data_IF_137243682993
#
_entry.id   IF_137243682993
#
_cell.length_a   1.000
_cell.length_b   1.000
_cell.length_c   1.000
_cell.angle_alpha   90.00
_cell.angle_beta   90.00
_cell.angle_gamma   90.00
#
_symmetry.space_group_name_H-M   'P 1'
#
loop_
_entity.id
_entity.type
_entity.pdbx_description
1 polymer ?
#
# COMPACT_ATOMS: atom_id res chain seq x y z
N UNK A 1 -5.73 20.89 -28.32
CA UNK A 1 -5.87 20.34 -27.25
C UNK A 1 -6.18 18.86 -26.68
N UNK A 2 -5.91 18.30 -26.10
CA UNK A 2 -6.63 16.94 -25.77
C UNK A 2 -7.27 17.23 -24.72
N UNK A 3 -8.01 17.11 -24.42
CA UNK A 3 -9.07 16.77 -22.90
C UNK A 3 -9.53 15.32 -23.00
N UNK A 4 -8.65 15.21 -21.23
CA UNK A 4 -8.65 13.66 -20.73
C UNK A 4 -9.04 13.90 -19.41
N UNK A 5 -10.01 12.76 -19.15
CA UNK A 5 -10.36 12.71 -17.26
C UNK A 5 -10.05 11.66 -16.81
N UNK A 6 -9.59 11.94 -15.42
CA UNK A 6 -8.91 10.96 -14.58
C UNK A 6 -10.07 10.61 -13.49
N UNK A 7 -10.03 9.47 -13.28
CA UNK A 7 -10.91 9.07 -11.86
C UNK A 7 -9.95 8.84 -10.69
N UNK A 8 -10.91 9.12 -9.46
CA UNK A 8 -10.32 9.10 -8.50
C UNK A 8 -11.52 9.37 -7.33
N UNK A 9 -10.92 8.56 -6.21
CA UNK A 9 -12.02 8.59 -5.13
C UNK A 9 -12.00 10.27 -4.56
N UNK A 10 -13.28 10.32 -3.31
CA UNK A 10 -13.31 11.37 -3.26
C UNK A 10 -12.55 11.97 -1.54
N UNK A 11 -11.36 10.96 -1.28
CA UNK A 11 -11.09 11.43 0.00
C UNK A 11 -9.81 12.24 -0.31
N UNK A 12 -9.90 12.99 0.57
CA UNK A 12 -8.81 14.00 0.48
C UNK A 12 -7.61 13.89 -0.06
N UNK A 13 -6.36 12.71 0.69
CA UNK A 13 -5.74 12.35 0.13
C UNK A 13 -5.75 11.91 -0.98
N UNK A 14 -7.00 11.31 -1.71
CA UNK A 14 -6.64 10.37 -2.88
C UNK A 14 -6.89 11.90 -4.30
N UNK A 15 -7.44 12.64 -3.78
CA UNK A 15 -7.74 13.92 -4.39
C UNK A 15 -6.04 14.68 -4.73
N UNK A 16 -5.38 14.31 -3.76
CA UNK A 16 -4.15 15.52 -3.56
C UNK A 16 -2.79 14.38 -4.65
N UNK A 17 -3.15 13.16 -4.39
CA UNK A 17 -2.90 11.93 -5.04
C UNK A 17 -2.69 12.47 -6.58
N UNK A 18 -4.16 12.43 -6.86
CA UNK A 18 -4.53 12.77 -8.14
C UNK A 18 -3.90 14.08 -9.31
N UNK A 19 -4.10 15.27 -7.86
CA UNK A 19 -3.42 16.07 -8.07
C UNK A 19 -2.05 16.32 -8.50
N UNK A 20 -1.18 15.58 -7.98
CA UNK A 20 0.14 15.54 -8.21
C UNK A 20 0.51 15.26 -9.20
N UNK A 21 -0.08 14.33 -9.62
CA UNK A 21 -0.15 13.28 -11.28
C UNK A 21 -0.75 14.01 -12.07
N UNK A 22 -1.70 15.15 -12.10
CA UNK A 22 -2.26 15.99 -12.98
C UNK A 22 -1.24 16.90 -13.06
N UNK A 23 -0.50 17.54 -12.15
CA UNK A 23 0.42 18.35 -12.60
C UNK A 23 1.50 17.94 -13.07
N UNK A 24 2.33 16.76 -12.95
CA UNK A 24 3.41 16.17 -13.53
C UNK A 24 2.94 15.95 -15.29
N UNK A 25 2.00 15.56 -15.75
CA UNK A 25 1.27 15.27 -16.77
C UNK A 25 1.19 16.91 -17.39
N UNK A 26 0.89 17.87 -16.86
CA UNK A 26 0.75 19.42 -17.56
C UNK A 26 1.94 19.72 -17.53
N UNK A 27 2.87 19.46 -16.53
CA UNK A 27 4.21 20.39 -17.13
C UNK A 27 4.95 19.64 -18.60
N UNK A 28 4.64 18.19 -18.43
CA UNK A 28 5.83 17.70 -19.03
C UNK A 28 5.03 17.44 -20.22
N UNK A 29 4.15 17.75 -20.79
CA UNK A 29 2.91 17.70 -21.99
C UNK A 29 2.23 19.31 -21.59
N UNK A 30 2.25 20.66 -21.99
CA UNK A 30 1.36 21.50 -21.75
C UNK A 30 0.76 21.90 -22.68
N UNK A 31 0.03 20.91 -23.60
CA UNK A 31 -1.22 21.01 -24.45
C UNK A 31 -2.09 19.78 -23.88
N UNK A 32 -2.09 19.68 -23.21
CA UNK A 32 -2.79 18.66 -22.08
C UNK A 32 -3.48 19.10 -20.99
N UNK A 33 -5.04 18.99 -21.20
CA UNK A 33 -6.11 19.58 -20.00
C UNK A 33 -6.93 17.90 -19.79
N UNK A 34 -6.63 17.94 -18.62
CA UNK A 34 -7.23 16.93 -17.78
C UNK A 34 -8.32 17.12 -16.39
N UNK A 35 -9.51 16.71 -16.41
CA UNK A 35 -10.16 17.20 -15.66
C UNK A 35 -10.52 15.69 -14.73
N UNK A 36 -10.76 15.94 -13.31
CA UNK A 36 -10.90 15.39 -12.22
C UNK A 36 -12.24 14.77 -12.10
N UNK A 37 -12.80 13.51 -11.95
CA UNK A 37 -13.90 12.65 -11.81
C UNK A 37 -13.95 12.08 -10.68
N UNK A 38 -14.38 12.65 -9.74
CA UNK A 38 -14.50 12.28 -8.47
C UNK A 38 -15.36 10.83 -8.02
N UNK A 39 -15.26 9.60 -7.57
CA UNK A 39 -16.01 8.59 -7.37
C UNK A 39 -16.02 7.92 -6.12
N UNK A 40 -17.29 8.10 -5.93
CA UNK A 40 -17.69 7.26 -4.66
C UNK A 40 -17.18 5.96 -4.47
N UNK A 41 -16.44 4.84 -3.97
CA UNK A 41 -16.05 3.84 -3.68
C UNK A 41 -17.29 3.27 -2.56
N UNK A 42 -17.59 1.77 -2.80
CA UNK A 42 -18.31 0.74 -1.67
C UNK A 42 -17.29 1.05 -0.26
N UNK A 43 -15.86 0.49 -0.41
CA UNK A 43 -14.87 0.35 0.78
C UNK A 43 -14.89 1.94 1.64
N UNK A 44 -15.09 3.26 1.08
CA UNK A 44 -15.51 4.66 2.09
C UNK A 44 -16.66 4.94 2.45
N UNK A 45 -17.64 3.95 2.08
CA UNK A 45 -19.03 4.01 2.41
C UNK A 45 -19.46 2.73 3.97
N UNK A 46 -18.69 1.39 3.74
CA UNK A 46 -18.20 0.56 4.84
C UNK A 46 -17.73 0.57 5.69
N UNK A 47 -18.59 0.36 6.87
CA UNK A 47 -17.58 0.82 8.39
C UNK A 47 -17.02 -0.39 9.20
N UNK A 48 -17.25 -2.10 8.27
CA UNK A 48 -16.67 -2.87 8.57
C UNK A 48 -15.10 -2.80 8.81
N UNK A 49 -14.32 -3.77 9.42
CA UNK A 49 -12.90 -3.60 9.56
C UNK A 49 -12.47 -4.10 8.22
N UNK A 50 -11.28 -3.78 7.59
CA UNK A 50 -11.22 -3.86 6.28
C UNK A 50 -10.87 -5.54 6.29
N UNK A 51 -10.47 -6.17 7.21
CA UNK A 51 -9.89 -7.84 7.38
C UNK A 51 -11.27 -8.43 7.16
N UNK A 52 -12.09 -8.19 7.62
CA UNK A 52 -13.79 -8.45 7.00
C UNK A 52 -14.61 -8.80 5.70
N UNK A 53 -13.38 -8.09 4.57
CA UNK A 53 -13.64 -8.19 3.05
C UNK A 53 -13.53 -9.34 2.53
N UNK A 54 -14.36 -10.23 1.56
CA UNK A 54 -13.36 -11.52 0.86
C UNK A 54 -12.89 -10.76 -0.54
N UNK A 55 -12.88 -9.87 -0.80
CA UNK A 55 -12.65 -8.89 -1.85
C UNK A 55 -12.00 -7.88 -2.04
N UNK A 56 -10.66 -8.19 -2.58
CA UNK A 56 -9.60 -7.36 -2.95
C UNK A 56 -10.02 -6.46 -4.02
N UNK A 57 -9.86 -5.03 -3.63
CA UNK A 57 -10.04 -4.07 -4.80
C UNK A 57 -11.00 -3.25 -4.50
N UNK A 58 -11.96 -3.51 -3.37
CA UNK A 58 -12.93 -2.50 -2.88
C UNK A 58 -12.85 -1.43 -2.92
N UNK A 59 -11.77 -0.73 -3.07
CA UNK A 59 -11.58 0.72 -2.96
C UNK A 59 -11.52 1.25 -4.90
N UNK A 60 -11.40 0.31 -5.48
CA UNK A 60 -10.90 0.46 -6.88
C UNK A 60 -11.71 0.08 -7.61
N UNK A 61 -12.56 -0.54 -7.73
CA UNK A 61 -13.43 -1.40 -8.26
C UNK A 61 -14.63 -0.28 -9.05
N UNK A 62 -14.83 0.48 -8.26
CA UNK A 62 -15.73 1.66 -8.83
C UNK A 62 -15.39 2.40 -9.87
N UNK A 63 -13.98 2.98 -9.87
CA UNK A 63 -12.95 3.67 -10.21
C UNK A 63 -12.80 2.93 -11.71
N UNK A 64 -11.68 2.01 -11.78
CA UNK A 64 -11.73 0.85 -12.63
C UNK A 64 -12.47 0.66 -13.29
N UNK A 65 -14.23 0.30 -13.12
CA UNK A 65 -15.09 0.32 -13.89
C UNK A 65 -15.47 1.35 -14.73
N UNK A 66 -15.37 2.75 -14.33
CA UNK A 66 -15.62 4.15 -14.94
C UNK A 66 -14.20 4.14 -15.80
N UNK A 67 -13.27 3.82 -15.86
CA UNK A 67 -12.11 3.96 -16.83
C UNK A 67 -12.97 2.93 -18.24
N UNK A 68 -12.95 1.08 -17.79
CA UNK A 68 -13.84 0.31 -18.39
C UNK A 68 -14.41 1.02 -19.33
N UNK A 69 -15.52 1.67 -18.65
CA UNK A 69 -17.06 2.55 -19.19
C UNK A 69 -16.88 3.76 -19.83
N UNK A 70 -15.65 4.00 -19.65
CA UNK A 70 -15.06 5.39 -20.62
C UNK A 70 -15.54 6.47 -19.90
N UNK A 71 -16.16 6.49 -18.55
CA UNK A 71 -16.27 7.59 -17.97
C UNK A 71 -14.91 8.28 -17.67
N UNK A 72 -13.93 7.57 -17.49
CA UNK A 72 -12.26 8.78 -17.41
C UNK A 72 -11.81 7.15 -17.97
N UNK A 73 -10.67 7.95 -18.47
CA UNK A 73 -9.61 8.13 -19.50
C UNK A 73 -8.36 7.22 -18.72
N UNK A 74 -8.46 7.69 -17.35
CA UNK A 74 -7.75 6.81 -16.48
C UNK A 74 -7.86 7.18 -14.99
N UNK A 75 -7.11 6.20 -14.09
CA UNK A 75 -7.28 5.93 -12.98
C UNK A 75 -6.08 6.37 -11.96
N UNK A 76 -6.01 7.27 -11.09
CA UNK A 76 -4.96 7.07 -10.13
C UNK A 76 -5.11 6.62 -8.61
N UNK A 77 -4.10 5.65 -8.37
CA UNK A 77 -4.65 4.66 -7.26
C UNK A 77 -3.41 4.61 -5.75
N UNK A 78 -3.46 5.04 -4.64
CA UNK A 78 -2.43 3.87 -4.05
C UNK A 78 -1.77 2.31 -4.74
N UNK A 79 -0.91 2.30 -4.88
CA UNK A 79 -0.34 0.86 -5.64
C UNK A 79 -0.44 -0.18 -4.43
N UNK A 80 -0.36 -0.23 -3.31
CA UNK A 80 -0.74 -1.17 -2.11
C UNK A 80 -2.02 -1.25 -2.00
N UNK A 81 -3.07 -0.70 -2.62
CA UNK A 81 -4.88 -0.63 -2.71
C UNK A 81 -5.09 -1.65 -3.80
N UNK A 82 -4.25 -1.55 -5.01
CA UNK A 82 -4.74 -2.15 -6.35
C UNK A 82 -4.38 -3.52 -6.24
N UNK A 83 -5.36 -4.65 -6.50
CA UNK A 83 -5.14 -5.91 -6.75
C UNK A 83 -3.49 -6.51 -7.83
N UNK A 84 -3.21 -7.57 -7.30
CA UNK A 84 -2.29 -8.05 -8.00
C UNK A 84 -2.73 -8.37 -9.58
N UNK A 85 -4.06 -8.98 -9.49
CA UNK A 85 -4.81 -9.58 -11.30
C UNK A 85 -5.52 -8.06 -11.25
N UNK A 86 -5.06 -7.42 -12.58
CA UNK A 86 -6.17 -5.99 -12.70
C UNK A 86 -7.49 -6.69 -13.94
N UNK A 87 -8.59 -5.75 -14.22
CA UNK A 87 -9.63 -6.56 -15.09
C UNK A 87 -8.89 -6.64 -16.19
N UNK A 88 -9.24 -7.56 -17.00
CA UNK A 88 -8.50 -7.71 -19.22
C UNK A 88 -8.51 -6.71 -19.44
N UNK A 89 -9.40 -5.75 -19.25
CA UNK A 89 -9.36 -4.81 -20.16
C UNK A 89 -7.81 -3.51 -19.33
N UNK A 90 -7.68 -3.71 -18.75
CA UNK A 90 -7.18 -2.83 -18.31
C UNK A 90 -5.27 -3.10 -17.57
N UNK A 91 -4.49 -1.90 -17.78
CA UNK A 91 -3.49 -2.16 -17.14
C UNK A 91 -2.65 -0.77 -16.25
N UNK A 92 -1.62 -1.58 -15.68
CA UNK A 92 -1.07 -0.60 -14.93
C UNK A 92 0.27 0.16 -15.88
N UNK A 93 -0.14 1.41 -16.53
CA UNK A 93 0.10 2.33 -17.58
C UNK A 93 1.59 3.20 -17.27
N UNK A 94 1.50 3.49 -15.73
CA UNK A 94 2.93 4.04 -14.88
C UNK A 94 2.83 3.97 -13.72
N UNK A 95 4.21 4.32 -13.14
CA UNK A 95 4.27 4.53 -12.07
C UNK A 95 4.82 5.45 -11.71
N UNK A 96 5.11 6.96 -11.28
CA UNK A 96 5.64 7.34 -11.17
C UNK A 96 6.75 7.75 -9.84
N UNK A 97 7.38 8.56 -9.25
CA UNK A 97 8.76 8.62 -8.21
C UNK A 97 8.01 7.86 -7.23
N UNK A 98 8.40 7.13 -6.42
CA UNK A 98 7.98 6.59 -5.03
C UNK A 98 8.42 7.49 -4.27
N UNK A 99 6.98 7.88 -3.20
CA UNK A 99 7.43 8.32 -2.18
C UNK A 99 7.74 7.62 -0.69
N UNK A 100 8.17 7.80 0.40
CA UNK A 100 8.76 7.10 1.76
C UNK A 100 7.79 5.70 1.53
N UNK A 101 8.39 4.99 1.75
CA UNK A 101 7.86 3.59 2.10
C UNK A 101 7.80 3.30 3.63
N UNK A 102 8.22 4.01 4.58
CA UNK A 102 7.78 3.62 5.64
C UNK A 102 6.28 3.71 6.41
N UNK A 103 6.66 2.37 7.21
CA UNK A 103 5.24 2.74 8.46
C UNK A 103 5.68 3.93 9.28
N UNK A 104 4.92 4.54 9.77
CA UNK A 104 5.25 5.56 11.45
C UNK A 104 3.98 5.54 12.09
N UNK A 105 4.63 5.64 13.59
CA UNK A 105 3.88 6.09 14.64
C UNK A 105 3.44 7.32 15.42
N UNK A 106 1.99 7.71 15.41
CA UNK A 106 1.53 8.75 15.79
C UNK A 106 1.25 8.48 17.46
N UNK A 107 2.14 9.43 17.89
CA UNK A 107 1.55 9.58 19.49
C UNK A 107 1.18 10.98 19.77
N UNK A 108 0.15 11.29 20.61
CA UNK A 108 -0.43 13.08 21.47
C UNK A 108 0.61 13.31 22.02
N UNK A 109 1.50 12.66 22.85
CA UNK A 109 2.74 13.60 23.67
C UNK A 109 4.01 13.41 23.05
N UNK A 110 4.19 12.89 21.86
CA UNK A 110 5.35 12.65 21.27
C UNK A 110 6.13 11.34 21.70
N UNK A 111 5.97 10.10 22.19
CA UNK A 111 6.15 9.07 22.56
C UNK A 111 6.80 7.76 21.67
N UNK A 112 7.89 7.72 21.56
CA UNK A 112 8.52 6.18 20.73
C UNK A 112 7.49 5.33 21.05
N UNK A 113 7.44 3.87 20.33
CA UNK A 113 6.91 2.74 20.04
C UNK A 113 7.70 2.52 21.73
N UNK A 114 9.06 2.54 21.90
CA UNK A 114 9.65 1.81 23.25
C UNK A 114 9.43 2.74 24.91
N UNK A 115 8.82 3.91 24.65
CA UNK A 115 8.56 4.50 25.78
C UNK A 115 7.27 4.26 25.94
N UNK A 116 6.28 4.06 25.13
CA UNK A 116 4.97 3.46 25.54
C UNK A 116 4.57 2.67 26.26
N UNK A 117 3.71 2.86 27.59
CA UNK A 117 3.74 2.31 28.54
C UNK A 117 3.14 0.77 28.23
N UNK A 118 3.29 -0.50 29.24
CA UNK A 118 2.55 -1.39 29.07
C UNK A 118 1.71 -1.46 29.37
N UNK A 119 0.34 -2.59 28.30
CA UNK A 119 -1.02 -2.29 27.79
C UNK A 119 -1.30 -1.44 26.88
N UNK A 120 -0.67 -0.04 26.75
CA UNK A 120 -0.78 0.90 25.75
C UNK A 120 -1.60 0.52 24.48
N UNK A 121 -2.45 1.38 24.14
CA UNK A 121 -3.81 0.79 22.96
C UNK A 121 -2.83 1.29 21.65
N UNK A 122 -2.87 0.71 20.81
CA UNK A 122 -2.21 1.24 19.37
C UNK A 122 -3.06 0.80 18.31
N UNK A 123 -4.11 2.22 17.49
CA UNK A 123 -5.03 1.82 16.63
C UNK A 123 -4.57 1.19 15.15
N UNK A 124 -4.17 -0.08 14.72
CA UNK A 124 -4.80 -0.36 13.07
C UNK A 124 -5.45 -1.25 12.85
N UNK A 125 -5.92 -0.93 11.31
CA UNK A 125 -6.64 -2.44 10.97
C UNK A 125 -5.94 -3.53 10.08
N UNK A 126 -4.55 -3.06 10.03
CA UNK A 126 -3.89 -3.90 9.45
C UNK A 126 -3.14 -5.11 9.98
N UNK A 127 -3.56 -5.82 9.55
CA UNK A 127 -2.76 -7.42 10.22
C UNK A 127 -1.37 -7.48 10.02
N UNK A 128 -0.37 -6.77 9.11
CA UNK A 128 0.99 -6.78 8.89
C UNK A 128 1.58 -6.09 9.86
N UNK A 129 1.08 -4.47 10.56
CA UNK A 129 1.18 -3.83 11.73
C UNK A 129 0.99 -4.41 12.70
N UNK A 130 0.48 -5.20 12.62
CA UNK A 130 -0.65 -5.49 14.35
C UNK A 130 0.89 -6.59 14.84
N UNK A 131 1.11 -7.32 13.87
CA UNK A 131 2.08 -8.55 14.14
C UNK A 131 2.93 -8.02 14.59
N UNK A 132 3.84 -7.74 13.69
CA UNK A 132 4.92 -6.59 13.71
C UNK A 132 5.19 -6.09 14.97
N UNK A 133 4.15 -4.90 15.36
CA UNK A 133 3.96 -4.17 16.88
C UNK A 133 4.50 -4.96 17.82
N UNK A 134 3.17 -6.35 17.93
CA UNK A 134 3.18 -7.37 19.09
C UNK A 134 4.45 -7.68 19.37
N UNK A 135 5.37 -8.56 18.41
CA UNK A 135 6.58 -8.89 18.04
C UNK A 135 7.62 -7.90 19.00
N UNK A 136 7.23 -6.49 18.66
CA UNK A 136 8.46 -5.91 19.37
C UNK A 136 8.08 -5.45 20.59
N UNK A 137 6.88 -4.91 20.96
CA UNK A 137 6.30 -5.16 22.04
C UNK A 137 4.92 -6.07 22.32
N UNK A 138 5.30 -7.23 23.06
CA UNK A 138 4.26 -8.08 23.14
C UNK A 138 2.62 -7.49 24.43
N UNK A 139 3.49 -6.93 24.97
CA UNK A 139 2.82 -6.09 26.37
C UNK A 139 1.40 -5.13 25.64
N UNK A 140 1.69 -4.51 24.59
CA UNK A 140 0.70 -4.07 23.86
C UNK A 140 -0.85 -4.24 23.79
N UNK A 141 -1.24 -3.27 23.50
CA UNK A 141 -2.85 -3.43 23.00
C UNK A 141 -3.10 -3.07 21.78
N UNK A 142 -3.22 -3.78 20.54
CA UNK A 142 -3.94 -3.72 18.99
C UNK A 142 -5.04 -3.78 18.91
N UNK A 143 -6.08 -2.54 18.51
CA UNK A 143 -6.95 -2.77 18.09
C UNK A 143 -7.41 -1.93 16.86
N UNK A 144 -8.82 -2.91 16.02
CA UNK A 144 -8.64 -1.48 14.78
C UNK A 144 -9.30 -0.23 15.18
N UNK A 145 -8.38 0.63 13.87
CA UNK A 145 -8.91 1.59 13.77
C UNK A 145 -9.70 1.72 12.10
N UNK A 146 -11.05 2.65 12.16
CA UNK A 146 -11.45 3.43 11.03
C UNK A 146 -11.11 4.79 10.94
N UNK A 147 -11.41 5.21 9.38
CA UNK A 147 -12.03 6.58 8.92
C UNK A 147 -10.28 6.65 8.36
N UNK A 148 -10.37 7.91 7.38
CA UNK A 148 -9.36 8.75 7.24
C UNK A 148 -8.35 8.92 7.93
N UNK A 149 -7.23 9.59 7.51
CA UNK A 149 -6.05 9.83 8.25
C UNK A 149 -5.97 11.01 9.40
N UNK A 150 -6.74 11.96 8.97
CA UNK A 150 -7.25 13.12 10.22
C UNK A 150 -7.99 13.08 11.34
N UNK A 151 -9.29 11.83 10.50
CA UNK A 151 -9.99 11.18 11.60
C UNK A 151 -9.37 10.55 12.18
N UNK A 152 -8.12 9.87 12.34
CA UNK A 152 -7.68 8.59 13.13
C UNK A 152 -6.40 9.57 13.90
N UNK A 153 -6.11 10.32 13.21
CA UNK A 153 -4.99 11.16 13.40
C UNK A 153 -5.71 11.96 15.40
N UNK A 154 -7.48 12.54 15.09
CA UNK A 154 -8.08 12.89 16.07
C UNK A 154 -8.32 12.08 17.05
N UNK A 155 -8.63 10.45 16.90
CA UNK A 155 -8.55 9.87 17.97
C UNK A 155 -7.56 9.08 19.09
N UNK A 156 -6.47 9.82 18.30
CA UNK A 156 -5.23 9.59 19.09
C UNK A 156 -5.13 11.15 19.83
N UNK A 157 -6.00 12.23 19.94
CA UNK A 157 -5.48 13.30 20.27
C UNK A 157 -6.77 13.46 21.42
N UNK A 158 -8.25 12.82 21.14
CA UNK A 158 -9.11 12.62 22.44
C UNK A 158 -8.79 11.60 23.10
N UNK A 159 -7.45 10.64 22.83
CA UNK A 159 -7.44 9.23 23.57
C UNK A 159 -8.11 8.02 23.73
N UNK A 160 -8.72 7.89 22.62
CA UNK A 160 -9.30 6.91 21.92
C UNK A 160 -8.11 5.82 21.70
N UNK A 161 -6.95 6.28 21.74
CA UNK A 161 -5.67 5.70 21.47
C UNK A 161 -4.85 6.23 21.73
N UNK A 162 -4.07 5.24 22.37
CA UNK A 162 -2.36 5.97 22.90
C UNK A 162 -1.68 6.80 21.54
N UNK A 163 -1.87 5.16 20.63
CA UNK A 163 -1.10 5.42 19.11
C UNK A 163 -1.51 5.02 18.46
N UNK A 164 -1.70 5.37 16.94
CA UNK A 164 -1.61 4.80 15.92
C UNK A 164 -0.29 4.66 15.25
N UNK A 165 -0.62 3.41 13.80
CA UNK A 165 0.04 3.21 12.88
C UNK A 165 -0.12 3.66 11.55
N UNK A 166 0.55 4.59 11.16
CA UNK A 166 0.17 5.28 9.63
C UNK A 166 1.42 4.86 8.60
N UNK A 167 1.00 4.97 7.26
CA UNK A 167 1.94 4.84 6.19
C UNK A 167 2.38 6.57 6.18
N UNK A 168 3.58 6.65 5.89
CA UNK A 168 4.11 8.11 6.02
C UNK A 168 3.92 8.85 4.96
N UNK A 169 3.95 8.32 3.48
CA UNK A 169 3.44 8.76 2.46
C UNK A 169 2.11 9.52 2.44
N UNK A 170 1.58 9.19 3.13
CA UNK A 170 -0.28 9.80 3.41
C UNK A 170 0.04 10.59 4.08
N UNK A 171 0.86 10.98 5.15
CA UNK A 171 1.14 12.40 6.25
C UNK A 171 1.48 13.34 5.33
N UNK A 172 2.90 12.97 4.17
CA UNK A 172 3.89 13.68 3.46
C UNK A 172 2.37 14.26 2.47
N UNK A 173 1.93 13.74 2.11
CA UNK A 173 1.12 14.73 0.69
C UNK A 173 0.08 15.19 1.21
N UNK A 174 0.08 14.79 2.50
CA UNK A 174 -1.55 15.73 3.50
C UNK A 174 -0.83 16.90 3.70
N UNK A 175 0.33 17.28 4.21
CA UNK A 175 1.07 18.39 4.87
C UNK A 175 1.15 18.11 6.32
N UNK A 176 0.94 16.52 7.10
CA UNK A 176 1.31 16.38 8.22
C UNK A 176 2.32 15.69 8.60
N UNK A 177 2.88 15.83 8.41
CA UNK A 177 4.61 15.17 8.39
C UNK A 177 4.78 15.42 9.91
N UNK A 178 4.45 16.82 10.68
CA UNK A 178 4.66 17.45 11.84
C UNK A 178 4.05 16.39 12.93
N UNK A 179 3.26 15.48 12.56
CA UNK A 179 2.08 14.36 13.65
C UNK A 179 3.24 13.34 13.91
N UNK A 180 4.12 13.66 13.02
CA UNK A 180 5.08 12.23 12.94
C UNK A 180 5.61 12.16 14.28
N UNK A 181 6.02 10.98 15.03
CA UNK A 181 6.69 10.61 16.48
C UNK A 181 7.69 9.88 15.90
N UNK A 182 7.88 8.81 15.06
CA UNK A 182 8.45 8.19 14.65
C UNK A 182 8.40 7.50 13.52
N UNK A 183 9.94 7.32 12.70
CA UNK A 183 9.77 6.51 11.43
C UNK A 183 10.31 5.21 11.98
N UNK A 184 9.75 4.21 11.63
CA UNK A 184 10.03 2.79 11.86
C UNK A 184 11.29 2.78 10.34
N UNK A 185 12.25 1.55 11.11
CA UNK A 185 13.13 1.29 10.36
C UNK A 185 12.48 0.33 9.21
N UNK A 186 12.89 -0.06 7.60
CA UNK A 186 11.94 -0.68 6.88
C UNK A 186 12.42 -2.60 7.11
N UNK A 187 13.49 -2.41 7.27
CA UNK A 187 13.76 -4.00 7.73
C UNK A 187 13.69 -4.47 9.16
N UNK A 188 13.02 -3.60 10.02
CA UNK A 188 12.51 -4.03 11.48
C UNK A 188 11.16 -3.96 11.13
N UNK A 189 10.07 -3.06 10.42
CA UNK A 189 9.00 -2.98 10.64
C UNK A 189 8.70 -3.11 8.89
N UNK A 190 8.85 -3.84 8.15
CA UNK A 190 8.39 -4.27 6.76
C UNK A 190 7.20 -3.38 6.09
N UNK A 191 7.09 -2.67 5.36
CA UNK A 191 6.56 -2.01 5.03
C UNK A 191 5.30 -3.17 3.90
N UNK A 192 3.54 -2.60 3.61
CA UNK A 192 3.07 -3.70 2.32
C UNK A 192 3.68 -3.58 1.44
N UNK A 193 3.91 -4.21 0.45
CA UNK A 193 4.23 -3.62 -1.06
C UNK A 193 3.03 -2.95 -1.80
N UNK A 194 3.68 -1.91 -2.50
CA UNK A 194 3.38 -0.95 -3.32
C UNK A 194 3.25 0.24 -2.12
N UNK A 195 3.85 0.18 -0.88
CA UNK A 195 3.75 1.37 -0.21
C UNK A 195 4.06 2.58 -0.37
N UNK A 196 3.50 3.73 -0.89
CA UNK A 196 4.43 5.04 -1.32
C UNK A 196 4.18 4.87 -2.66
N UNK A 197 3.99 4.24 -3.33
CA UNK A 197 3.94 3.82 -5.01
C UNK A 197 2.32 4.51 -5.27
N UNK A 198 2.62 5.55 -5.87
CA UNK A 198 1.10 5.64 -7.25
C UNK A 198 0.85 4.90 -8.20
N UNK A 199 -0.04 4.16 -8.85
CA UNK A 199 -0.27 3.17 -10.29
C UNK A 199 -1.55 3.89 -10.91
N UNK A 200 -0.53 4.19 -11.86
CA UNK A 200 -1.75 4.84 -13.11
C UNK A 200 -2.03 4.00 -14.10
N UNK A 201 -3.71 3.69 -13.94
CA UNK A 201 -4.40 2.42 -14.81
C UNK A 201 -5.36 3.04 -15.90
N UNK A 202 -5.51 2.55 -16.82
CA UNK A 202 -5.78 3.08 -18.29
C UNK A 202 -6.14 1.36 -18.44
N UNK A 203 -7.18 1.64 -19.83
CA UNK A 203 -7.20 0.40 -20.79
C UNK A 203 -6.28 0.45 -21.44
N UNK A 204 -5.93 -1.10 -21.71
CA UNK A 204 -4.63 -1.43 -22.89
C UNK A 204 -4.60 -1.10 -24.24
N UNK A 205 -5.87 -0.45 -24.71
CA UNK A 205 -6.17 -0.33 -26.16
C UNK A 205 -5.98 1.15 -26.12
N UNK A 206 -5.69 1.94 -25.08
CA UNK A 206 -5.43 3.35 -25.59
C UNK A 206 -3.95 3.71 -25.50
N UNK A 207 -3.72 4.10 -26.81
CA UNK A 207 -2.10 3.77 -27.03
C UNK A 207 -1.42 5.20 -26.86
N UNK A 208 -2.79 6.09 -27.32
CA UNK A 208 -2.58 7.41 -26.94
C UNK A 208 -2.29 7.95 -25.41
N UNK A 209 -3.17 7.44 -24.53
CA UNK A 209 -2.66 7.48 -22.60
C UNK A 209 -1.52 6.77 -22.99
N UNK A 210 -1.49 5.54 -22.59
CA UNK A 210 0.00 5.08 -22.82
C UNK A 210 1.44 5.75 -22.79
N UNK A 211 1.28 6.30 -23.86
CA UNK A 211 2.38 7.18 -24.47
C UNK A 211 2.29 8.48 -23.48
N UNK A 212 0.88 9.23 -23.41
CA UNK A 212 1.01 10.44 -21.97
C UNK A 212 1.54 9.72 -20.84
N UNK A 213 1.09 8.64 -20.46
CA UNK A 213 1.47 8.36 -19.00
C UNK A 213 2.79 7.91 -18.98
N UNK A 214 3.82 7.42 -20.01
CA UNK A 214 4.49 7.27 -19.96
C UNK A 214 5.43 8.22 -19.82
N UNK A 215 5.36 9.37 -20.19
CA UNK A 215 6.28 10.71 -19.30
C UNK A 215 6.41 10.98 -17.93
N UNK A 216 5.95 10.71 -17.20
CA UNK A 216 5.84 10.58 -15.78
C UNK A 216 6.18 9.22 -15.17
N UNK A 217 6.65 7.90 -15.73
CA UNK A 217 6.55 7.18 -14.79
C UNK A 217 8.30 7.53 -14.61
N UNK A 218 8.71 7.08 -13.35
CA UNK A 218 10.16 6.35 -12.95
C UNK A 218 10.88 5.15 -12.95
N UNK A 219 11.23 4.99 -13.63
CA UNK A 219 12.07 3.53 -14.19
C UNK A 219 12.15 2.33 -12.49
N UNK A 220 12.69 3.14 -11.93
CA UNK A 220 13.09 2.32 -10.49
C UNK A 220 12.47 2.07 -9.91
N UNK A 221 11.01 3.17 -9.66
CA UNK A 221 9.46 3.02 -8.52
C UNK A 221 8.85 1.53 -9.66
N UNK A 222 8.92 2.06 -10.78
CA UNK A 222 8.19 0.77 -11.52
C UNK A 222 8.92 -0.36 -11.45
N UNK A 223 10.04 -0.69 -11.89
CA UNK A 223 10.43 -2.18 -11.05
C UNK A 223 10.68 -2.17 -9.96
N UNK A 224 11.02 -1.22 -8.33
CA UNK A 224 10.75 -2.07 -7.38
C UNK A 224 9.25 -2.68 -7.11
N UNK A 225 7.75 -1.85 -7.86
CA UNK A 225 6.46 -1.58 -7.52
C UNK A 225 6.48 -3.58 -8.60
N UNK A 226 6.81 -3.83 -9.50
CA UNK A 226 6.72 -4.82 -10.28
C UNK A 226 7.57 -5.93 -9.81
N UNK A 227 8.54 -5.76 -9.03
CA UNK A 227 8.87 -7.02 -8.45
C UNK A 227 8.07 -7.40 -6.76
N UNK A 228 7.53 -6.65 -6.02
CA UNK A 228 6.65 -6.73 -4.99
C UNK A 228 5.81 -7.05 -5.33
N UNK A 229 4.38 -7.07 -6.74
CA UNK A 229 3.33 -7.01 -7.02
C UNK A 229 3.85 -8.48 -7.91
N UNK A 230 4.81 -9.14 -8.13
CA UNK A 230 4.86 -10.14 -8.85
C UNK A 230 5.17 -11.62 -7.62
N UNK A 231 6.19 -11.15 -6.71
CA UNK A 231 6.13 -11.92 -5.60
C UNK A 231 4.53 -12.14 -4.97
N UNK A 232 3.74 -10.84 -4.57
CA UNK A 232 2.40 -11.34 -4.33
C UNK A 232 1.65 -12.09 -5.36
N UNK A 233 1.71 -12.35 -6.67
CA UNK A 233 1.18 -12.96 -7.62
C UNK A 233 1.23 -14.38 -6.98
N UNK A 234 2.46 -14.85 -6.88
CA UNK A 234 2.92 -16.32 -6.13
C UNK A 234 2.70 -17.23 -5.06
N UNK A 235 2.57 -15.43 -3.83
CA UNK A 235 2.19 -16.28 -2.65
C UNK A 235 0.49 -15.93 -2.41
N UNK A 236 -0.12 -15.20 -3.16
CA UNK A 236 -1.49 -15.12 -2.83
C UNK A 236 -2.48 -16.11 -3.49
N UNK A 237 -1.80 -16.72 -4.23
CA UNK A 237 -3.00 -17.98 -5.28
C UNK A 237 -3.59 -18.65 -4.17
N UNK A 238 -3.60 -18.60 -2.76
CA UNK A 238 -4.02 -19.79 -2.04
C UNK A 238 -4.28 -19.19 -0.23
N UNK A 239 -3.34 -18.04 -0.10
CA UNK A 239 -2.93 -17.68 1.27
C UNK A 239 -3.31 -16.76 1.57
N UNK A 240 -4.08 -16.19 2.67
CA UNK A 240 -4.44 -14.57 3.39
C UNK A 240 -3.62 -14.66 4.44
N UNK A 241 -2.39 -14.33 4.46
CA UNK A 241 -1.90 -14.05 5.66
C UNK A 241 -1.12 -12.16 5.15
N UNK A 242 -0.57 -11.92 6.23
CA UNK A 242 -0.07 -10.66 5.67
C UNK A 242 1.54 -10.82 5.24
N UNK A 243 1.85 -9.72 4.40
CA UNK A 243 3.28 -9.69 3.68
C UNK A 243 3.72 -8.58 4.03
N UNK A 244 4.94 -8.54 5.02
CA UNK A 244 5.54 -7.25 4.33
C UNK A 244 6.72 -7.66 3.21
N UNK A 245 6.89 -6.39 2.16
CA UNK A 245 7.51 -6.35 1.78
C UNK A 245 8.22 -5.23 0.89
N UNK A 246 9.52 -4.81 0.72
CA UNK A 246 10.38 -4.09 0.15
C UNK A 246 10.89 -3.97 -0.58
N UNK A 247 10.95 -3.48 -2.01
CA UNK A 247 12.15 -3.75 -3.02
C UNK A 247 12.55 -2.19 -2.81
N UNK A 248 14.17 -2.03 -2.85
CA UNK A 248 15.13 -1.10 -3.08
C UNK A 248 15.79 -1.03 -4.07
N UNK A 249 16.11 0.33 -4.72
CA UNK A 249 16.93 0.55 -5.91
C UNK A 249 18.15 1.28 -5.51
N UNK A 250 19.27 1.00 -6.14
CA UNK A 250 20.46 1.91 -5.98
C UNK A 250 20.36 3.29 -6.53
N UNK A 251 20.52 4.38 -6.59
CA UNK A 251 20.80 5.42 -7.73
C UNK A 251 21.90 5.22 -8.39
N UNK A 252 22.67 5.09 -8.01
CA UNK A 252 23.76 4.93 -8.89
C UNK A 252 24.26 3.30 -9.68
N UNK A 253 23.03 2.45 -9.67
CA UNK A 253 23.49 1.12 -10.18
C UNK A 253 22.00 0.31 -10.08
N UNK A 254 22.08 -0.55 -11.20
CA UNK A 254 21.19 -1.00 -11.91
C UNK A 254 20.45 -2.26 -11.23
N UNK A 255 20.78 -2.44 -9.73
CA UNK A 255 20.94 -3.46 -8.47
C UNK A 255 19.23 -2.98 -7.73
N UNK A 256 18.79 -4.35 -7.67
CA UNK A 256 17.58 -4.31 -6.87
C UNK A 256 17.69 -5.18 -5.61
N UNK A 257 17.31 -4.94 -4.47
CA UNK A 257 17.14 -5.60 -3.78
C UNK A 257 15.62 -5.98 -2.94
N UNK A 258 15.35 -7.08 -2.64
CA UNK A 258 13.56 -7.43 -2.57
C UNK A 258 13.50 -8.23 -1.04
N UNK A 259 13.54 -7.50 -0.11
CA UNK A 259 13.43 -7.43 1.16
C UNK A 259 11.86 -8.05 1.73
N UNK A 260 11.38 -9.23 2.18
CA UNK A 260 9.99 -9.72 2.57
C UNK A 260 10.57 -10.11 4.00
N UNK A 261 9.20 -9.90 5.14
CA UNK A 261 9.23 -10.92 6.19
C UNK A 261 7.78 -11.16 6.56
N UNK A 262 7.90 -12.33 6.63
CA UNK A 262 6.21 -12.90 6.67
C UNK A 262 6.57 -13.70 8.46
N UNK A 263 5.06 -13.34 8.85
CA UNK A 263 4.83 -13.69 10.67
C UNK A 263 3.82 -14.90 10.89
N UNK A 264 3.79 -15.82 11.31
CA UNK A 264 2.86 -16.42 12.15
C UNK A 264 2.03 -15.88 12.68
N UNK A 265 0.22 -16.06 13.22
CA UNK A 265 -0.09 -15.64 13.28
C UNK A 265 -0.09 -14.95 14.83
N UNK A 266 0.45 -15.62 15.69
CA UNK A 266 0.79 -15.23 17.12
C UNK A 266 2.27 -14.66 17.00
N UNK A 267 3.15 -14.54 16.09
CA UNK A 267 4.31 -13.61 16.01
C UNK A 267 5.16 -14.48 16.56
N UNK A 268 5.13 -15.69 17.15
CA UNK A 268 6.31 -16.57 17.40
C UNK A 268 7.51 -16.92 16.16
N UNK A 269 6.66 -17.20 15.44
CA UNK A 269 7.80 -17.35 14.20
C UNK A 269 7.87 -16.50 12.93
N UNK A 270 8.63 -16.72 11.90
CA UNK A 270 8.91 -15.53 10.88
C UNK A 270 9.70 -16.36 9.85
N UNK A 271 9.43 -16.08 8.55
CA UNK A 271 10.66 -16.42 7.39
C UNK A 271 10.58 -14.86 7.25
N UNK A 272 12.15 -14.98 6.26
CA UNK A 272 12.72 -13.82 5.94
C UNK A 272 13.42 -14.44 4.39
N UNK A 273 13.05 -13.38 3.39
CA UNK A 273 13.50 -13.82 2.45
C UNK A 273 14.45 -12.83 1.99
N UNK A 274 15.55 -12.19 1.19
CA UNK A 274 16.25 -11.84 0.53
C UNK A 274 16.31 -12.00 -1.04
N UNK A 275 16.41 -11.63 -2.48
CA UNK A 275 17.05 -11.91 -3.13
C UNK A 275 17.51 -10.51 -3.68
N UNK A 276 18.33 -10.77 -4.31
CA UNK A 276 19.15 -9.25 -5.26
C UNK A 276 19.15 -9.91 -6.59
N UNK A 277 18.83 -8.72 -7.51
CA UNK A 277 18.57 -8.99 -9.05
C UNK A 277 18.87 -7.26 -9.62
N UNK A 278 18.76 -6.85 -11.06
CA UNK A 278 18.92 -5.88 -11.88
C UNK A 278 17.41 -5.55 -12.38
N UNK A 279 17.33 -4.41 -12.28
CA UNK A 279 16.00 -2.81 -12.93
C UNK A 279 15.42 -4.51 -13.97
N UNK A 280 16.20 -4.86 -15.06
CA UNK A 280 15.23 -4.83 -16.06
C UNK A 280 14.52 -6.60 -15.67
N UNK A 281 14.83 -6.99 -14.28
CA UNK A 281 14.46 -8.26 -14.26
C UNK A 281 13.43 -8.72 -13.29
N UNK A 282 13.30 -7.29 -12.97
CA UNK A 282 12.57 -6.76 -11.70
C UNK A 282 11.13 -7.97 -11.69
N UNK A 283 10.41 -8.19 -12.07
CA UNK A 283 9.43 -9.41 -12.34
C UNK A 283 10.33 -10.84 -11.98
N UNK A 284 11.20 -11.23 -12.45
CA UNK A 284 11.90 -12.75 -12.42
C UNK A 284 12.20 -12.13 -11.22
N UNK A 285 13.01 -11.32 -10.30
CA UNK A 285 13.34 -10.98 -8.71
C UNK A 285 11.58 -11.50 -7.82
N UNK A 286 10.80 -10.73 -8.27
CA UNK A 286 9.75 -10.54 -7.63
C UNK A 286 9.10 -12.30 -7.70
N UNK A 287 9.16 -13.32 -8.89
CA UNK A 287 8.61 -14.10 -8.95
C UNK A 287 9.29 -15.19 -8.01
N UNK A 288 10.75 -14.84 -8.08
CA UNK A 288 11.98 -15.99 -7.37
C UNK A 288 11.78 -15.81 -5.89
N UNK A 289 11.43 -14.53 -5.31
CA UNK A 289 11.30 -14.27 -4.08
C UNK A 289 10.27 -14.92 -3.38
N UNK A 290 9.13 -14.98 -4.33
CA UNK A 290 7.89 -15.69 -3.52
C UNK A 290 7.96 -17.26 -4.14
N UNK A 291 8.67 -17.85 -4.83
CA UNK A 291 8.87 -19.33 -4.63
C UNK A 291 9.71 -19.61 -3.47
N UNK A 292 10.72 -18.89 -3.50
CA UNK A 292 11.00 -19.11 -2.19
C UNK A 292 10.48 -19.04 -1.07
N UNK A 293 9.89 -18.35 -0.83
CA UNK A 293 8.99 -17.80 0.53
C UNK A 293 7.94 -19.34 0.26
N UNK A 294 7.47 -19.51 -0.49
CA UNK A 294 6.98 -21.20 -0.62
C UNK A 294 7.68 -22.48 0.06
N UNK A 295 8.90 -22.52 -0.37
CA UNK A 295 9.63 -23.55 -0.35
C UNK A 295 10.30 -23.23 0.86
N UNK A 296 10.68 -22.31 1.79
CA UNK A 296 10.52 -22.00 3.09
C UNK A 296 9.24 -22.15 4.23
N UNK A 297 8.12 -22.84 3.16
CA UNK A 297 6.72 -22.92 4.21
C UNK A 297 5.66 -22.01 4.78
N UNK A 298 5.72 -20.99 3.85
CA UNK A 298 5.10 -19.81 4.00
C UNK A 298 3.64 -20.32 4.35
N UNK A 299 2.92 -21.37 3.66
CA UNK A 299 1.77 -22.04 3.50
C UNK A 299 1.46 -22.68 4.96
N UNK A 300 2.40 -23.06 5.50
CA UNK A 300 1.54 -23.07 6.90
C UNK A 300 1.22 -22.20 7.73
N UNK A 301 1.90 -21.01 7.88
CA UNK A 301 1.53 -19.69 8.42
C UNK A 301 -0.24 -19.49 7.72
N UNK A 302 -0.61 -19.66 6.98
CA UNK A 302 -1.85 -19.36 6.44
C UNK A 302 -3.11 -20.06 6.81
N UNK A 303 -2.62 -21.77 7.11
CA UNK A 303 -3.76 -22.00 8.72
C UNK A 303 -4.07 -21.18 9.86
N UNK A 304 -2.78 -20.96 10.30
CA UNK A 304 -2.85 -20.23 12.05
C UNK A 304 -3.26 -19.04 11.43
N UNK A 305 -3.37 -17.98 10.28
CA UNK A 305 -3.97 -16.59 10.56
C UNK A 305 -5.62 -16.50 9.67
N UNK A 306 -5.95 -18.33 9.42
CA UNK A 306 -7.29 -17.70 8.83
C UNK A 306 -8.19 -18.25 10.61
N UNK A 307 -7.35 -18.90 11.56
CA UNK A 307 -7.88 -18.78 12.90
C UNK A 307 -7.95 -17.65 13.66
N UNK A 308 -6.34 -17.12 13.65
CA UNK A 308 -6.39 -15.86 13.94
C UNK A 308 -7.40 -14.94 13.84
N UNK A 309 -7.71 -14.77 12.45
CA UNK A 309 -8.61 -13.70 11.37
C UNK A 309 -10.20 -13.95 12.57
N UNK A 310 -10.76 -15.23 12.36
CA UNK A 310 -12.20 -15.62 13.13
C UNK A 310 -12.13 -15.08 14.49
N UNK A 311 -10.64 -15.55 15.77
CA UNK A 311 -10.07 -14.73 16.81
C UNK A 311 -10.60 -13.25 16.91
N UNK A 312 -9.56 -12.34 15.57
CA UNK A 312 -9.96 -11.12 15.72
C UNK A 312 -10.92 -10.36 15.54
N UNK A 313 -11.97 -11.08 14.85
CA UNK A 313 -13.27 -10.46 14.75
C UNK A 313 -14.47 -10.89 16.14
N UNK A 314 -14.03 -11.75 16.77
CA UNK A 314 -14.63 -12.27 18.09
C UNK A 314 -13.99 -10.97 19.10
N UNK A 315 -13.30 -10.44 18.92
CA UNK A 315 -12.30 -8.87 19.65
C UNK A 315 -13.09 -7.76 19.23
N UNK A 316 -13.78 -7.18 18.17
CA UNK A 316 -14.56 -6.19 17.67
C UNK A 316 -16.06 -6.17 18.22
#
# INVERSE_FOLDING_TARGET
MRNYTVGTRRSRLALLQTRSVVDLLTRSKRQTRINILEINSSGDLDVRPLYTFDRKGIFEKEIDQAVIDGYADFAVHSAKDVPTELFSDLTLASVPTRSATNDILIHSKGLKLNELPSGAVIGTSSLRRAVQLLRMRPELKVKPIRGNIETRIRKVETGVYDAIVLAQAGLDRLGLSKCITERFDIMDFVPAAGQGALALICRKDRKDLLDLLKLVEDPRSRAELEAERNLLSVVEGGCRFPVGVVTLSTKDSNRLTIFVKVFSADGSDQIIVTENGIIEEARNLGLKAGQRLLDEGVRDFSQSWELALKNWNDLL
#
